data_IF_226912050068
#
_entry.id   IF_226912050068
#
_cell.length_a   1.000
_cell.length_b   1.000
_cell.length_c   1.000
_cell.angle_alpha   90.00
_cell.angle_beta   90.00
_cell.angle_gamma   90.00
#
_symmetry.space_group_name_H-M   'P 1'
#
loop_
_entity.id
_entity.type
_entity.pdbx_description
1 polymer ?
#
# COMPACT_ATOMS: atom_id res chain seq x y z
N UNK A 1 -5.45 9.70 -9.07
CA UNK A 1 -5.11 8.49 -7.93
C UNK A 1 -5.34 7.72 -9.10
N UNK A 2 -4.73 6.48 -8.74
CA UNK A 2 -4.50 4.96 -9.30
C UNK A 2 -5.21 4.10 -8.44
N UNK A 3 -6.05 3.12 -8.62
CA UNK A 3 -6.26 2.10 -8.42
C UNK A 3 -6.59 0.38 -8.90
N UNK A 4 -6.71 -0.54 -8.61
CA UNK A 4 -7.05 -1.83 -9.22
C UNK A 4 -8.49 -2.58 -8.48
N UNK A 5 -9.07 -2.85 -9.58
CA UNK A 5 -10.18 -3.64 -8.23
C UNK A 5 -11.32 -3.93 -9.01
N UNK A 6 -12.21 -4.59 -8.24
CA UNK A 6 -13.57 -4.79 -9.60
C UNK A 6 -14.40 -2.78 -9.59
N UNK A 7 -15.55 -3.02 -10.98
CA UNK A 7 -15.96 -1.49 -10.98
C UNK A 7 -17.00 -0.78 -9.52
N UNK A 8 -16.83 -1.77 -8.57
CA UNK A 8 -17.17 -0.83 -7.16
C UNK A 8 -16.21 -0.28 -6.83
N UNK A 9 -14.63 -0.09 -6.53
CA UNK A 9 -13.80 0.31 -6.84
C UNK A 9 -13.44 2.00 -6.84
N UNK A 10 -14.49 2.45 -8.05
CA UNK A 10 -14.79 3.48 -8.55
C UNK A 10 -15.43 4.46 -7.62
N UNK A 11 -15.79 3.99 -6.15
CA UNK A 11 -16.41 4.76 -5.38
C UNK A 11 -15.25 5.65 -4.65
N UNK A 12 -14.01 4.32 -4.40
CA UNK A 12 -12.47 5.15 -3.91
C UNK A 12 -12.20 6.50 -4.43
N UNK A 13 -12.07 5.87 -5.75
CA UNK A 13 -11.62 7.25 -6.20
C UNK A 13 -12.31 8.42 -6.94
N UNK A 14 -13.74 8.32 -6.73
CA UNK A 14 -15.00 10.04 -6.29
C UNK A 14 -14.37 10.45 -5.44
N UNK A 15 -14.25 9.70 -4.15
CA UNK A 15 -13.97 10.17 -2.48
C UNK A 15 -12.83 10.77 -2.65
N UNK A 16 -11.38 10.20 -3.28
CA UNK A 16 -10.51 11.09 -3.37
C UNK A 16 -10.11 12.42 -3.76
N UNK A 17 -11.06 12.25 -5.40
CA UNK A 17 -11.25 13.78 -5.80
C UNK A 17 -12.50 14.36 -5.10
N UNK A 18 -13.16 13.88 -4.13
CA UNK A 18 -13.81 14.81 -2.83
C UNK A 18 -12.81 15.56 -1.94
N UNK A 19 -11.68 14.84 -2.03
CA UNK A 19 -10.33 14.90 -0.72
C UNK A 19 -9.73 15.67 -1.87
N UNK A 20 -9.38 16.33 -2.80
CA UNK A 20 -8.49 17.17 -3.48
C UNK A 20 -7.86 16.40 -4.80
N UNK A 21 -8.01 14.77 -4.90
CA UNK A 21 -7.27 14.37 -6.41
C UNK A 21 -8.04 14.84 -7.58
N UNK A 22 -6.67 15.25 -8.54
CA UNK A 22 -7.62 15.99 -9.86
C UNK A 22 -8.16 15.12 -10.80
N UNK A 23 -7.45 13.27 -10.61
CA UNK A 23 -8.11 12.69 -11.52
C UNK A 23 -8.18 11.35 -10.71
N UNK A 24 -8.82 10.29 -11.56
CA UNK A 24 -8.75 9.10 -11.03
C UNK A 24 -8.54 7.93 -12.12
N UNK A 25 -7.51 6.85 -11.95
CA UNK A 25 -8.09 5.79 -12.58
C UNK A 25 -8.21 4.76 -11.99
N UNK A 26 -9.11 3.89 -12.90
CA UNK A 26 -9.44 2.81 -12.22
C UNK A 26 -8.59 1.14 -13.29
N UNK A 27 -8.04 0.44 -12.65
CA UNK A 27 -7.58 -0.85 -13.69
C UNK A 27 -8.07 -1.99 -13.03
N UNK A 28 -9.32 -2.18 -14.29
CA UNK A 28 -10.35 -3.11 -13.70
C UNK A 28 -10.31 -3.94 -15.22
N UNK A 29 -10.50 -5.22 -14.92
CA UNK A 29 -10.41 -6.48 -16.31
C UNK A 29 -10.91 -7.93 -14.97
N UNK A 30 -11.48 -8.23 -16.08
CA UNK A 30 -11.80 -10.05 -15.39
C UNK A 30 -10.24 -10.89 -15.23
N UNK A 31 -9.33 -10.52 -16.25
CA UNK A 31 -8.15 -11.50 -16.07
C UNK A 31 -7.37 -11.06 -15.12
N UNK A 32 -7.44 -9.68 -14.34
CA UNK A 32 -7.07 -9.09 -13.38
C UNK A 32 -7.02 -9.83 -11.77
N UNK A 33 -8.16 -10.45 -11.57
CA UNK A 33 -9.12 -11.16 -10.09
C UNK A 33 -7.80 -12.55 -9.96
N UNK A 34 -7.55 -12.50 -8.46
CA UNK A 34 -6.80 -13.44 -7.82
C UNK A 34 -5.40 -12.96 -7.92
N UNK A 35 -5.26 -11.90 -8.89
CA UNK A 35 -3.97 -11.47 -8.64
C UNK A 35 -3.17 -11.44 -7.33
N UNK A 36 -1.74 -12.25 -6.62
CA UNK A 36 -0.77 -11.92 -5.78
C UNK A 36 -0.51 -11.05 -5.52
N UNK A 37 0.44 -10.36 -5.06
CA UNK A 37 1.33 -9.60 -4.99
C UNK A 37 1.96 -8.79 -5.69
N UNK A 38 2.49 -9.89 -6.53
CA UNK A 38 3.85 -9.78 -7.83
C UNK A 38 2.28 -9.39 -8.92
N UNK A 39 1.64 -10.04 -9.33
CA UNK A 39 0.65 -9.64 -10.70
C UNK A 39 0.36 -8.35 -9.99
N UNK A 40 -0.21 -8.34 -8.99
CA UNK A 40 -1.14 -6.94 -8.31
C UNK A 40 0.13 -5.76 -8.83
N UNK A 41 1.04 -5.51 -8.75
CA UNK A 41 2.16 -4.91 -8.70
C UNK A 41 2.68 -4.55 -9.95
N UNK A 42 2.91 -5.48 -10.99
CA UNK A 42 2.60 -5.89 -12.29
C UNK A 42 1.62 -5.00 -12.98
N UNK A 43 0.07 -5.69 -12.78
CA UNK A 43 -1.26 -5.01 -12.99
C UNK A 43 -0.61 -3.08 -12.89
N UNK A 44 -0.77 -2.65 -11.71
CA UNK A 44 -0.56 -1.44 -11.44
C UNK A 44 0.94 -0.63 -12.09
N UNK A 45 1.38 -1.56 -12.38
CA UNK A 45 2.94 -0.82 -13.41
C UNK A 45 2.52 -0.36 -14.36
N UNK A 46 1.61 -1.52 -14.85
CA UNK A 46 1.28 -1.17 -16.02
C UNK A 46 -0.27 0.23 -17.00
N UNK A 47 -0.65 0.30 -15.41
CA UNK A 47 -1.85 1.00 -15.31
C UNK A 47 -0.73 2.71 -15.08
N UNK A 48 -0.30 2.55 -14.07
CA UNK A 48 0.82 3.84 -14.35
C UNK A 48 0.85 4.33 -15.01
N UNK A 49 1.94 3.61 -15.89
CA UNK A 49 2.43 3.86 -17.11
C UNK A 49 1.74 4.07 -18.64
N UNK A 50 0.59 3.27 -18.37
CA UNK A 50 -0.88 4.52 -18.99
C UNK A 50 -1.09 5.52 -18.75
N UNK A 51 -1.25 5.84 -17.03
CA UNK A 51 -2.27 6.80 -16.69
C UNK A 51 -1.13 8.68 -17.11
N UNK A 52 0.68 7.89 -17.70
CA UNK A 52 1.16 9.17 -17.62
C UNK A 52 2.82 8.97 -17.15
N UNK A 53 3.06 10.11 -17.18
CA UNK A 53 5.06 10.11 -16.86
C UNK A 53 4.70 10.96 -15.13
N UNK A 54 5.39 10.69 -14.13
CA UNK A 54 5.05 11.08 -12.86
C UNK A 54 6.61 10.89 -12.07
N UNK A 55 6.73 12.41 -11.50
CA UNK A 55 8.52 12.58 -11.13
C UNK A 55 7.97 12.06 -9.36
N UNK A 56 7.11 11.44 -8.78
CA UNK A 56 6.80 10.79 -7.52
C UNK A 56 5.89 10.14 -7.67
N UNK A 57 5.97 8.73 -7.15
CA UNK A 57 4.64 7.98 -7.31
C UNK A 57 4.59 7.56 -5.40
N UNK A 58 3.09 7.94 -5.09
CA UNK A 58 3.13 7.48 -3.73
C UNK A 58 2.44 6.53 -3.43
N UNK A 59 2.51 5.97 -2.56
CA UNK A 59 1.86 4.34 -2.29
C UNK A 59 1.56 4.58 -0.47
N UNK A 60 0.72 3.96 0.13
CA UNK A 60 0.12 3.26 1.45
C UNK A 60 1.70 2.18 1.59
N UNK A 61 1.59 2.34 2.93
CA UNK A 61 2.97 1.42 3.68
C UNK A 61 2.16 0.26 3.43
N UNK A 62 1.18 -0.32 3.67
CA UNK A 62 0.46 -1.59 3.78
C UNK A 62 -0.67 -1.46 3.66
N UNK A 63 -1.92 -2.93 3.27
CA UNK A 63 -2.87 -3.12 3.45
C UNK A 63 -3.11 -3.58 4.94
N UNK A 64 -4.33 -3.84 4.99
CA UNK A 64 -4.81 -4.23 6.39
C UNK A 64 -5.30 -6.07 6.12
N UNK A 65 -5.30 -6.32 5.24
CA UNK A 65 -5.73 -7.71 4.47
C UNK A 65 -4.65 -8.81 4.59
N UNK A 66 -3.88 -8.17 3.15
CA UNK A 66 -2.67 -8.73 3.05
C UNK A 66 -1.26 -8.59 3.80
N UNK A 67 -1.37 -7.83 4.55
CA UNK A 67 -0.36 -7.00 5.29
C UNK A 67 0.70 -7.70 5.05
N UNK A 68 1.67 -7.37 3.55
CA UNK A 68 2.38 -7.87 2.96
C UNK A 68 3.64 -6.58 2.62
N UNK A 69 3.36 -5.60 2.64
CA UNK A 69 3.88 -4.05 2.39
C UNK A 69 5.03 -4.32 1.57
N UNK A 70 4.70 -4.66 -0.40
CA UNK A 70 5.36 -5.60 -1.05
C UNK A 70 5.00 -4.73 -2.51
N UNK A 71 3.66 -4.60 -2.23
CA UNK A 71 3.47 -3.47 -3.70
C UNK A 71 4.20 -2.61 -4.64
N UNK A 72 4.09 -1.34 -2.87
CA UNK A 72 5.33 0.06 -3.43
C UNK A 72 6.45 -0.58 -4.30
N UNK A 73 7.51 -1.15 -3.36
CA UNK A 73 8.92 -1.70 -3.91
C UNK A 73 8.60 -2.75 -5.19
N UNK A 74 7.73 -3.50 -4.98
CA UNK A 74 7.73 -4.09 -7.16
C UNK A 74 7.32 -3.13 -7.63
N UNK A 75 6.47 -2.21 -7.53
CA UNK A 75 6.09 -1.62 -8.67
C UNK A 75 7.46 -0.14 -8.71
N UNK A 76 8.11 -0.55 -7.97
CA UNK A 76 9.37 0.84 -8.62
C UNK A 76 9.90 -0.26 -9.01
N UNK A 77 10.22 -1.77 -9.07
CA UNK A 77 11.23 -2.38 -9.67
C UNK A 77 10.52 -2.56 -10.39
N UNK A 78 9.71 -2.88 -11.24
CA UNK A 78 9.02 -2.81 -12.49
C UNK A 78 9.10 -1.79 -13.60
N UNK A 79 9.28 -0.82 -12.58
CA UNK A 79 9.50 0.83 -13.64
C UNK A 79 11.09 1.01 -13.51
N UNK A 80 11.66 0.21 -12.79
CA UNK A 80 13.63 0.46 -12.88
C UNK A 80 13.32 2.05 -12.47
N UNK A 81 12.96 2.39 -10.82
CA UNK A 81 13.07 3.78 -10.36
C UNK A 81 13.50 3.05 -9.11
N UNK A 82 14.35 4.46 -7.93
CA UNK A 82 14.47 4.46 -6.91
C UNK A 82 13.09 4.31 -5.82
N UNK A 83 12.86 3.75 -4.89
CA UNK A 83 12.40 3.58 -3.70
C UNK A 83 12.38 3.92 -2.43
N UNK A 84 11.77 4.78 -1.81
CA UNK A 84 11.95 4.75 -0.45
C UNK A 84 10.66 4.03 0.79
N UNK A 85 11.22 3.45 1.51
CA UNK A 85 9.90 2.66 2.38
C UNK A 85 9.67 3.15 3.69
N UNK A 86 8.12 2.98 4.52
CA UNK A 86 8.00 3.82 5.30
C UNK A 86 8.21 4.98 5.77
N UNK A 87 8.31 5.76 4.66
CA UNK A 87 8.16 7.31 4.67
C UNK A 87 7.69 7.82 5.84
N UNK A 88 8.04 8.15 6.59
CA UNK A 88 7.43 9.40 7.99
C UNK A 88 7.02 10.74 7.31
N UNK A 89 8.14 11.50 6.77
CA UNK A 89 7.82 13.25 6.21
C UNK A 89 8.73 12.98 4.88
N UNK A 90 8.67 14.09 4.56
CA UNK A 90 9.24 14.77 3.09
C UNK A 90 9.77 15.77 3.58
N UNK A 91 11.28 16.38 3.78
CA UNK A 91 11.68 16.99 4.51
C UNK A 91 12.35 18.42 2.95
N UNK A 92 12.25 17.95 2.33
CA UNK A 92 12.57 18.27 1.02
C UNK A 92 12.18 18.29 -0.41
N UNK A 93 11.90 19.00 -1.23
CA UNK A 93 11.71 19.00 -2.77
C UNK A 93 12.36 19.85 -3.72
N UNK A 94 13.32 19.13 -4.35
CA UNK A 94 14.39 19.82 -5.60
C UNK A 94 13.84 19.41 -6.88
N UNK A 95 14.41 20.19 -7.53
CA UNK A 95 13.97 20.23 -9.30
C UNK A 95 14.03 18.51 -9.60
N UNK A 96 15.28 18.14 -9.42
CA UNK A 96 15.56 16.64 -9.45
C UNK A 96 15.75 15.61 -8.36
N UNK A 97 15.67 15.83 -7.38
CA UNK A 97 15.62 15.10 -6.05
C UNK A 97 15.03 15.44 -4.90
N UNK A 98 14.35 14.37 -3.97
CA UNK A 98 13.67 14.64 -2.61
C UNK A 98 14.29 14.16 -1.69
N UNK A 99 14.32 14.43 -0.84
CA UNK A 99 14.82 14.11 0.86
C UNK A 99 13.74 13.77 1.47
N UNK A 100 14.31 12.46 2.46
CA UNK A 100 12.63 11.71 2.79
C UNK A 100 13.46 11.23 3.70
N UNK A 101 12.34 10.99 5.10
CA UNK A 101 12.69 10.26 6.49
C UNK A 101 12.06 8.87 6.27
N UNK A 102 12.60 8.44 6.77
CA UNK A 102 12.33 6.94 6.67
C UNK A 102 12.55 6.40 8.04
N UNK A 103 11.37 5.64 8.73
CA UNK A 103 10.95 4.87 10.04
C UNK A 103 11.41 3.34 9.53
N UNK A 104 12.49 2.92 10.25
CA UNK A 104 13.39 1.79 10.16
C UNK A 104 13.37 0.75 11.45
N UNK A 105 11.66 0.85 12.24
CA UNK A 105 11.98 0.31 13.71
C UNK A 105 12.72 0.68 14.79
N UNK A 106 13.77 1.13 14.78
CA UNK A 106 15.46 1.16 15.76
C UNK A 106 15.91 2.60 15.17
N UNK A 107 15.51 2.90 14.35
CA UNK A 107 15.71 4.12 13.70
C UNK A 107 15.42 5.51 12.65
N UNK A 108 15.38 6.32 12.85
CA UNK A 108 15.00 7.23 12.17
C UNK A 108 16.18 7.48 10.94
N UNK A 109 16.11 7.38 9.63
CA UNK A 109 17.14 7.53 8.53
C UNK A 109 16.47 8.60 7.42
N UNK A 110 17.42 9.47 6.95
CA UNK A 110 17.20 10.49 6.09
C UNK A 110 17.91 10.39 5.02
N UNK A 111 17.32 10.35 3.90
CA UNK A 111 17.77 9.74 2.92
C UNK A 111 17.54 10.87 1.54
N UNK A 112 18.12 11.01 0.66
CA UNK A 112 17.87 11.90 -0.47
C UNK A 112 18.00 10.95 -1.60
N UNK A 113 17.16 11.53 -2.46
CA UNK A 113 17.00 10.06 -3.74
C UNK A 113 16.82 11.38 -5.09
N UNK A 114 16.92 10.28 -6.17
CA UNK A 114 16.98 10.95 -7.38
C UNK A 114 15.34 10.49 -7.84
N UNK A 115 14.78 11.71 -8.61
CA UNK A 115 13.34 11.36 -9.21
C UNK A 115 13.65 11.17 -10.35
N UNK A 116 12.46 10.07 -11.05
CA UNK A 116 11.02 9.70 -10.74
C UNK A 116 11.62 9.03 -9.53
N UNK A 117 10.47 8.51 -7.95
CA UNK A 117 11.05 7.77 -7.58
C UNK A 117 9.76 6.93 -6.96
N UNK A 118 9.64 6.19 -6.11
CA UNK A 118 8.72 5.50 -5.75
C UNK A 118 8.33 5.78 -4.01
N UNK A 119 7.20 6.12 -3.41
CA UNK A 119 7.59 6.40 -2.13
C UNK A 119 6.41 5.51 -1.17
N UNK A 120 6.53 4.54 -0.44
CA UNK A 120 5.44 4.18 0.64
C UNK A 120 5.28 4.66 1.71
N UNK A 121 4.42 5.46 2.28
CA UNK A 121 4.28 6.52 3.26
C UNK A 121 3.38 5.86 4.20
N UNK A 122 4.04 6.32 5.75
CA UNK A 122 3.57 5.86 7.05
C UNK A 122 2.12 6.46 7.09
N UNK A 123 0.95 5.68 7.92
CA UNK A 123 -0.33 6.55 7.53
C UNK A 123 -0.20 7.77 8.93
N UNK A 124 0.68 7.84 9.72
CA UNK A 124 0.86 9.06 10.26
C UNK A 124 1.49 10.15 9.29
N UNK A 125 2.02 10.36 8.62
CA UNK A 125 2.78 10.67 8.18
C UNK A 125 2.21 12.72 7.46
N UNK A 126 0.67 12.20 7.68
CA UNK A 126 -0.35 13.49 7.79
C UNK A 126 -1.30 13.00 8.18
N UNK A 127 -1.95 14.58 8.45
CA UNK A 127 -3.28 14.44 8.84
C UNK A 127 -4.35 14.12 7.31
N UNK A 128 -5.60 13.40 6.88
CA UNK A 128 -6.00 13.57 5.72
C UNK A 128 -7.06 14.55 6.07
N UNK A 129 -7.27 15.48 4.79
CA UNK A 129 -8.13 16.80 5.01
C UNK A 129 -9.94 15.49 4.52
N UNK A 130 -10.75 15.64 5.73
CA UNK A 130 -12.23 15.58 4.74
C UNK A 130 -12.82 15.78 3.23
N UNK A 131 -13.58 15.11 3.06
CA UNK A 131 -14.06 15.05 1.22
C UNK A 131 -15.03 16.18 1.37
N UNK A 132 -14.77 17.05 0.75
CA UNK A 132 -15.08 18.39 0.60
C UNK A 132 -16.99 18.15 -0.45
N UNK A 133 -17.84 18.38 0.56
CA UNK A 133 -19.06 18.53 -0.30
C UNK A 133 -19.26 19.81 -1.29
N UNK A 134 -18.45 20.38 -1.49
CA UNK A 134 -18.59 21.44 -3.02
C UNK A 134 -17.48 20.64 -3.90
N UNK A 135 -16.36 20.16 -3.59
CA UNK A 135 -16.24 19.04 -4.77
C UNK A 135 -16.68 18.24 -5.18
N UNK A 136 -17.80 17.51 -4.12
CA UNK A 136 -18.54 16.48 -4.82
C UNK A 136 -19.59 16.99 -5.45
N UNK A 137 -20.36 17.76 -5.72
CA UNK A 137 -21.46 18.40 -6.20
C UNK A 137 -20.77 19.42 -7.16
N UNK A 138 -19.70 19.37 -7.52
CA UNK A 138 -18.88 19.69 -8.56
C UNK A 138 -18.04 19.02 -9.28
N UNK A 139 -18.03 17.66 -8.96
CA UNK A 139 -17.27 16.73 -9.88
C UNK A 139 -17.76 16.42 -10.96
N UNK A 140 -17.06 16.72 -12.56
CA UNK A 140 -17.33 15.52 -13.84
C UNK A 140 -16.95 14.39 -13.31
N UNK A 141 -17.79 13.73 -13.94
CA UNK A 141 -16.82 12.35 -14.51
C UNK A 141 -15.98 12.21 -14.95
N UNK A 142 -15.77 12.47 -16.10
CA UNK A 142 -14.73 12.42 -17.23
C UNK A 142 -12.99 12.71 -16.09
N UNK A 143 -13.17 13.28 -15.23
CA UNK A 143 -12.09 13.28 -14.07
C UNK A 143 -11.77 11.39 -13.77
N UNK A 144 -12.57 10.70 -14.14
CA UNK A 144 -12.26 8.83 -13.85
C UNK A 144 -12.32 8.45 -15.11
N UNK A 145 -11.50 7.21 -15.18
CA UNK A 145 -11.00 6.72 -16.51
C UNK A 145 -11.01 5.21 -15.63
N UNK A 146 -11.65 4.21 -16.54
CA UNK A 146 -11.29 2.98 -16.65
C UNK A 146 -10.63 2.47 -17.60
N UNK A 147 -9.61 1.80 -17.37
CA UNK A 147 -8.56 0.88 -18.11
C UNK A 147 -8.19 -0.73 -17.65
N UNK A 148 -8.49 -1.10 -19.49
CA UNK A 148 -8.84 -2.60 -19.38
C UNK A 148 -7.41 -3.23 -19.73
N UNK A 149 -7.36 -4.46 -19.82
CA UNK A 149 -6.52 -5.31 -20.37
C UNK A 149 -5.72 -4.81 -21.66
N UNK A 150 -6.69 -4.58 -22.64
CA UNK A 150 -6.80 -4.17 -23.87
C UNK A 150 -5.74 -2.94 -24.44
N UNK A 151 -6.13 -1.51 -23.30
CA UNK A 151 -5.41 -0.20 -23.15
C UNK A 151 -4.19 -0.72 -22.49
N UNK A 152 -3.41 -1.43 -21.96
CA UNK A 152 -2.10 -1.66 -21.30
C UNK A 152 -0.92 -1.89 -22.33
N UNK A 153 -0.17 -1.78 -21.99
CA UNK A 153 0.75 -2.03 -23.10
C UNK A 153 1.14 -3.31 -23.47
N UNK A 154 1.74 -3.96 -22.26
CA UNK A 154 1.20 -5.33 -22.56
C UNK A 154 -0.08 -6.37 -22.58
N UNK A 155 -0.65 -7.03 -23.09
CA UNK A 155 -1.96 -7.55 -23.42
C UNK A 155 -2.34 -9.05 -23.44
N UNK A 156 -1.04 -9.77 -22.70
CA UNK A 156 -0.50 -11.16 -22.43
C UNK A 156 -1.28 -11.16 -21.14
N UNK A 157 -2.72 -12.03 -21.21
CA UNK A 157 -3.55 -12.25 -20.11
C UNK A 157 -2.91 -13.18 -18.94
N UNK A 158 -1.72 -13.76 -19.28
CA UNK A 158 -0.99 -14.61 -18.37
C UNK A 158 0.03 -14.00 -17.38
N UNK A 159 0.38 -13.14 -17.79
CA UNK A 159 1.02 -11.72 -17.08
C UNK A 159 -0.04 -11.25 -16.12
N UNK A 160 -0.95 -11.97 -15.94
CA UNK A 160 -1.93 -10.70 -15.18
C UNK A 160 -2.77 -11.84 -14.47
N UNK A 161 -3.46 -11.41 -13.00
CA UNK A 161 -4.46 -11.99 -12.13
C UNK A 161 -4.06 -13.58 -11.50
N UNK A 162 -4.56 -14.14 -11.53
CA UNK A 162 -4.32 -15.70 -11.05
C UNK A 162 -3.03 -16.14 -11.80
N UNK A 163 -3.24 -16.22 -13.23
CA UNK A 163 -2.21 -16.69 -14.41
C UNK A 163 -0.88 -16.02 -13.79
N UNK A 164 -0.68 -14.61 -13.84
CA UNK A 164 0.32 -14.12 -13.65
C UNK A 164 1.13 -14.46 -12.04
N UNK A 165 0.28 -15.09 -11.32
CA UNK A 165 0.28 -15.43 -9.85
C UNK A 165 1.48 -16.39 -9.30
N UNK A 166 3.02 -15.89 -9.14
CA UNK A 166 3.83 -16.83 -8.90
C UNK A 166 3.30 -17.89 -7.65
N UNK A 167 2.56 -16.84 -6.49
CA UNK A 167 1.55 -17.92 -5.61
C UNK A 167 0.38 -17.96 -5.96
N UNK A 168 -0.33 -18.87 -4.81
CA UNK A 168 -1.52 -19.23 -5.08
C UNK A 168 -2.02 -19.55 -3.58
N UNK A 169 -3.22 -18.78 -2.93
CA UNK A 169 -4.35 -19.93 -1.79
C UNK A 169 -4.44 -20.90 -1.83
N UNK A 170 -3.59 -21.74 -1.31
CA UNK A 170 -4.41 -23.36 -1.50
C UNK A 170 -5.44 -23.36 -0.26
N UNK A 171 -5.52 -23.07 0.97
CA UNK A 171 -5.95 -22.92 2.20
C UNK A 171 -6.23 -21.59 2.49
N UNK A 172 -7.85 -21.68 2.91
CA UNK A 172 -8.33 -20.59 3.92
C UNK A 172 -8.95 -21.23 5.64
N UNK A 173 -8.28 -20.93 6.43
CA UNK A 173 -8.43 -21.28 7.83
C UNK A 173 -8.79 -19.94 9.08
N UNK A 174 -9.53 -20.05 9.87
CA UNK A 174 -9.64 -19.39 10.82
C UNK A 174 -8.27 -19.71 12.19
N UNK A 175 -7.64 -18.83 12.10
CA UNK A 175 -6.46 -19.04 13.48
C UNK A 175 -7.36 -20.07 14.34
N UNK A 176 -6.86 -21.20 15.49
CA UNK A 176 -7.41 -21.78 16.24
C UNK A 176 -7.38 -21.06 17.30
N UNK A 177 -8.07 -20.63 18.00
CA UNK A 177 -8.09 -20.38 19.34
C UNK A 177 -7.53 -20.85 20.42
N UNK A 178 -6.28 -20.59 20.59
CA UNK A 178 -5.60 -21.15 22.02
C UNK A 178 -6.37 -21.02 23.36
N UNK A 179 -6.97 -21.65 24.09
CA UNK A 179 -8.11 -21.61 25.13
C UNK A 179 -7.19 -21.22 26.51
N UNK A 180 -6.02 -21.57 26.23
CA UNK A 180 -4.98 -21.26 27.35
C UNK A 180 -4.63 -20.32 27.85
N UNK A 181 -5.83 -19.01 28.70
CA UNK A 181 -5.47 -18.47 28.65
C UNK A 181 -5.44 -18.34 30.68
N UNK A 182 -3.74 -18.17 30.90
CA UNK A 182 -3.95 -18.19 32.51
C UNK A 182 -3.74 -16.93 32.89
N UNK A 183 -4.76 -16.68 33.96
CA UNK A 183 -5.17 -15.46 34.86
C UNK A 183 -4.64 -15.69 36.06
N UNK A 184 -3.58 -15.11 36.68
CA UNK A 184 -3.28 -14.67 37.94
C UNK A 184 -3.31 -13.65 38.79
N UNK A 185 -4.05 -14.04 40.07
CA UNK A 185 -4.62 -12.53 40.65
C UNK A 185 -3.63 -12.86 41.99
N UNK A 186 -2.87 -12.41 42.10
CA UNK A 186 -1.64 -11.60 43.24
C UNK A 186 -1.36 -10.37 43.60
N UNK A 187 -0.51 -10.13 44.59
CA UNK A 187 -0.30 -8.70 45.02
C UNK A 187 1.07 -7.93 43.94
N UNK A 188 0.96 -7.14 43.86
CA UNK A 188 1.84 -6.41 42.44
C UNK A 188 3.13 -6.78 42.35
N UNK A 189 4.14 -7.38 43.60
CA UNK A 189 5.20 -7.51 43.80
C UNK A 189 5.58 -8.85 43.20
N UNK A 190 4.50 -9.90 43.80
CA UNK A 190 4.75 -10.95 43.15
C UNK A 190 4.37 -11.37 41.66
N UNK A 191 2.93 -10.44 41.39
CA UNK A 191 3.14 -10.17 39.41
C UNK A 191 4.23 -9.64 39.06
N UNK A 192 4.60 -8.46 39.26
CA UNK A 192 5.91 -8.69 38.73
C UNK A 192 7.08 -9.44 38.50
N UNK A 193 7.30 -10.46 39.81
CA UNK A 193 8.61 -11.43 39.75
C UNK A 193 7.62 -12.39 38.59
N UNK A 194 6.57 -12.17 38.14
CA UNK A 194 5.76 -13.91 37.79
C UNK A 194 5.89 -13.46 36.89
N UNK A 195 5.65 -12.25 35.68
CA UNK A 195 5.92 -11.79 34.66
C UNK A 195 7.01 -11.90 34.27
N UNK A 196 8.53 -11.48 35.13
CA UNK A 196 9.50 -11.40 35.08
C UNK A 196 10.15 -12.58 34.32
N UNK A 197 9.73 -13.82 35.17
CA UNK A 197 10.01 -15.10 35.24
C UNK A 197 9.57 -15.88 33.75
N UNK A 198 8.12 -15.17 32.77
CA UNK A 198 7.53 -16.15 31.96
C UNK A 198 8.49 -15.13 30.90
N UNK A 199 8.76 -13.77 30.73
CA UNK A 199 9.87 -13.55 30.05
C UNK A 199 11.13 -13.79 29.71
N UNK A 200 11.27 -14.20 30.57
CA UNK A 200 12.55 -15.41 30.56
C UNK A 200 12.79 -16.84 30.31
N UNK A 201 11.67 -17.34 30.65
CA UNK A 201 11.16 -18.53 30.54
C UNK A 201 11.09 -18.68 28.73
N UNK A 202 10.34 -17.41 27.76
CA UNK A 202 9.99 -17.04 26.73
C UNK A 202 11.07 -16.26 25.69
N UNK A 203 12.43 -16.51 26.54
CA UNK A 203 13.21 -15.53 25.68
C UNK A 203 13.11 -14.00 25.48
N UNK A 204 12.30 -13.63 25.90
CA UNK A 204 11.94 -12.18 25.52
C UNK A 204 13.17 -11.47 26.50
N UNK A 205 13.70 -12.21 27.37
CA UNK A 205 14.84 -10.92 28.11
C UNK A 205 15.69 -11.62 28.76
#
# INVERSE_FOLDING_TARGET
MITMGPMQAMEVLKEAVYMGAESGVLVSDRCFAGADVCATSYTLCQGIQKAGTFDVILCGKQTTDGDTAQVGPEIAEFMGIPHGANVMDITDIGENEITIRMNLEHRIQTQRMKMPCLLTVEKDANTPRLPSYKRKLNMSLDCLKTVSLKELSDQDSKHYGLDGSPTQVERIFPPEKKKDKEIVEENGQKLARYLIHILQEKKFL
#
